data_IF_170449679741
#
_entry.id   IF_170449679741
#
_cell.length_a   1.000
_cell.length_b   1.000
_cell.length_c   1.000
_cell.angle_alpha   90.00
_cell.angle_beta   90.00
_cell.angle_gamma   90.00
#
_symmetry.space_group_name_H-M   'P 1'
#
loop_
_entity.id
_entity.type
_entity.pdbx_description
1 polymer ?
#
# COMPACT_ATOMS: atom_id res chain seq x y z
N UNK A 1 6.87 -46.75 22.81
CA UNK A 1 7.37 -44.54 22.95
C UNK A 1 6.84 -44.21 21.83
N UNK A 2 5.63 -43.21 21.19
CA UNK A 2 5.69 -42.79 20.26
C UNK A 2 6.24 -41.42 20.23
N UNK A 3 7.61 -40.74 19.44
CA UNK A 3 8.08 -39.79 19.27
C UNK A 3 7.43 -38.85 18.37
N UNK A 4 6.49 -38.14 17.99
CA UNK A 4 5.78 -37.71 17.42
C UNK A 4 6.39 -36.19 16.40
N UNK A 5 7.46 -36.10 15.44
CA UNK A 5 7.87 -35.33 15.01
C UNK A 5 6.88 -34.45 14.43
N UNK A 6 6.73 -33.07 14.83
CA UNK A 6 5.76 -31.78 14.94
C UNK A 6 6.43 -31.13 13.52
N UNK A 7 5.99 -32.17 12.44
CA UNK A 7 6.48 -30.67 11.21
C UNK A 7 5.86 -29.28 11.51
N UNK A 8 6.86 -28.27 11.42
CA UNK A 8 6.22 -27.24 11.56
C UNK A 8 6.63 -26.70 10.08
N UNK A 9 5.36 -26.94 9.43
CA UNK A 9 5.52 -26.29 8.28
C UNK A 9 5.42 -24.94 7.95
N UNK A 10 6.25 -24.39 7.81
CA UNK A 10 6.40 -22.99 7.59
C UNK A 10 5.90 -22.42 6.43
N UNK A 11 4.68 -22.47 5.76
CA UNK A 11 4.34 -21.87 4.47
C UNK A 11 4.54 -20.66 4.44
N UNK A 12 6.05 -20.54 3.91
CA UNK A 12 6.55 -19.48 3.20
C UNK A 12 5.87 -19.04 2.26
N UNK A 13 4.27 -18.36 2.06
CA UNK A 13 3.51 -17.85 0.83
C UNK A 13 4.56 -16.81 0.71
N UNK A 14 5.13 -16.97 -0.59
CA UNK A 14 5.62 -16.41 -1.12
C UNK A 14 4.87 -15.39 -1.70
N UNK A 15 4.03 -14.21 -0.88
CA UNK A 15 3.56 -13.20 -1.36
C UNK A 15 4.38 -12.44 -2.51
N UNK A 16 4.11 -13.07 -3.89
CA UNK A 16 4.56 -12.13 -5.06
C UNK A 16 3.90 -11.01 -5.08
N UNK A 17 4.73 -10.33 -4.04
CA UNK A 17 4.51 -8.77 -3.84
C UNK A 17 4.92 -8.38 -5.25
N UNK A 18 3.32 -8.48 -5.94
CA UNK A 18 3.45 -7.06 -7.37
C UNK A 18 3.89 -5.98 -6.55
N UNK A 19 4.90 -5.41 -6.98
CA UNK A 19 5.60 -4.30 -6.85
C UNK A 19 4.53 -2.77 -6.95
N UNK A 20 3.57 -2.89 -6.24
CA UNK A 20 2.89 -1.39 -5.59
C UNK A 20 3.90 -0.53 -5.38
N UNK A 21 3.44 0.79 -6.85
CA UNK A 21 3.92 1.71 -6.48
C UNK A 21 3.98 2.25 -5.40
N UNK A 22 2.95 2.07 -4.33
CA UNK A 22 2.56 2.38 -2.49
C UNK A 22 3.47 1.34 -2.30
N UNK A 23 3.75 1.24 -1.04
CA UNK A 23 4.39 0.56 -0.10
C UNK A 23 5.08 0.81 0.97
N UNK A 24 5.69 0.25 1.97
CA UNK A 24 5.95 0.43 3.15
C UNK A 24 7.65 1.83 3.23
N UNK A 25 7.90 1.78 1.93
CA UNK A 25 9.36 2.26 1.74
C UNK A 25 8.69 3.77 1.36
N UNK A 26 7.41 3.97 1.17
CA UNK A 26 7.06 5.71 0.44
C UNK A 26 6.65 6.16 1.68
N UNK A 27 6.68 5.27 2.89
CA UNK A 27 6.69 6.54 4.47
C UNK A 27 7.64 7.01 4.50
N UNK A 28 8.08 7.94 4.51
CA UNK A 28 8.80 8.75 5.17
C UNK A 28 9.21 8.56 6.52
N UNK A 29 10.26 8.70 7.25
CA UNK A 29 10.72 7.56 8.04
C UNK A 29 9.84 8.13 9.60
N UNK A 30 9.83 9.51 9.41
CA UNK A 30 8.93 10.02 10.39
C UNK A 30 7.97 9.96 10.27
N UNK A 31 7.15 9.48 9.60
CA UNK A 31 5.39 8.79 9.65
C UNK A 31 5.40 7.33 9.78
N UNK A 32 7.06 6.37 10.22
CA UNK A 32 6.26 5.03 9.88
C UNK A 32 6.09 4.30 11.48
N UNK A 33 5.56 5.48 12.25
CA UNK A 33 4.68 5.19 13.65
C UNK A 33 3.53 5.23 13.19
N UNK A 34 2.88 6.03 12.49
CA UNK A 34 1.43 6.37 12.25
C UNK A 34 0.96 5.21 11.31
N UNK A 35 0.24 4.69 11.67
CA UNK A 35 -0.75 3.71 11.94
C UNK A 35 -1.25 3.34 10.68
N UNK A 36 -2.20 4.70 10.36
CA UNK A 36 -2.82 4.65 9.07
C UNK A 36 -1.71 4.96 8.16
N UNK A 37 -0.84 5.19 7.39
CA UNK A 37 0.27 4.73 6.75
C UNK A 37 0.61 3.70 6.77
N UNK A 38 1.03 2.87 7.36
CA UNK A 38 1.15 1.18 7.47
C UNK A 38 -0.19 0.30 6.76
N UNK A 39 -1.43 1.11 7.23
CA UNK A 39 -2.82 0.72 6.90
C UNK A 39 -2.39 0.64 4.90
N UNK A 40 -2.58 1.98 4.92
CA UNK A 40 -2.77 2.95 3.27
C UNK A 40 -1.93 1.89 2.17
N UNK A 41 -0.16 1.88 2.59
CA UNK A 41 0.57 0.98 2.09
C UNK A 41 -0.10 -0.06 2.01
N UNK A 42 -0.09 -1.16 2.99
CA UNK A 42 -1.01 -2.57 3.04
C UNK A 42 -1.97 -2.65 2.19
N UNK A 43 -2.91 -2.23 2.13
CA UNK A 43 -3.95 -1.76 1.20
C UNK A 43 -3.65 -1.45 0.19
N UNK A 44 -2.95 -0.94 -0.53
CA UNK A 44 -2.68 -0.69 -1.87
C UNK A 44 -1.71 -1.83 -2.67
N UNK A 45 -0.95 -1.76 -1.46
CA UNK A 45 0.06 -3.39 -2.12
C UNK A 45 -0.75 -4.32 -2.25
N UNK A 46 -2.25 -4.70 -1.48
CA UNK A 46 -2.82 -5.55 -1.45
C UNK A 46 -3.73 -5.89 -2.73
N UNK A 47 -3.70 -4.62 -3.50
CA UNK A 47 -4.58 -4.45 -5.16
C UNK A 47 -3.46 -4.51 -6.14
N UNK A 48 -2.54 -5.56 -5.96
CA UNK A 48 -1.47 -5.35 -6.90
C UNK A 48 -1.03 -4.50 -7.53
N UNK A 49 -0.80 -4.79 -8.81
CA UNK A 49 -0.10 -3.64 -9.69
C UNK A 49 1.17 -4.17 -10.41
N UNK A 50 1.39 -4.82 -11.69
CA UNK A 50 2.24 -4.19 -12.57
C UNK A 50 2.49 -3.21 -13.14
N UNK A 51 3.46 -2.54 -12.87
CA UNK A 51 3.24 -1.19 -13.78
C UNK A 51 4.28 -1.62 -15.23
N UNK A 52 2.92 -2.25 -15.70
CA UNK A 52 3.28 -2.68 -17.05
C UNK A 52 4.19 -1.61 -18.02
N UNK A 53 4.31 0.07 -17.72
CA UNK A 53 5.09 1.26 -18.08
C UNK A 53 5.76 1.89 -17.58
N UNK A 54 6.31 1.46 -15.71
CA UNK A 54 6.83 2.37 -14.99
C UNK A 54 5.97 3.20 -14.42
N UNK A 55 3.88 2.85 -14.51
CA UNK A 55 4.09 4.15 -13.27
C UNK A 55 2.21 3.30 -13.15
N UNK A 56 1.88 3.12 -11.60
CA UNK A 56 0.50 2.44 -11.27
C UNK A 56 -0.30 3.22 -11.65
N UNK A 57 -0.43 4.75 -11.21
CA UNK A 57 -1.08 5.73 -10.96
C UNK A 57 -1.85 5.74 -12.42
N UNK A 58 -1.10 5.64 -13.28
CA UNK A 58 -1.52 5.29 -15.01
C UNK A 58 -2.81 4.11 -14.84
N UNK A 59 -3.03 3.16 -13.97
CA UNK A 59 -3.77 2.22 -14.43
C UNK A 59 -5.06 1.99 -13.36
N UNK A 60 -6.07 2.79 -14.10
CA UNK A 60 -7.25 2.73 -13.54
C UNK A 60 -8.30 1.96 -12.71
N UNK A 61 -8.13 0.64 -12.76
CA UNK A 61 -8.07 -0.40 -11.80
C UNK A 61 -7.48 -0.86 -10.53
N UNK A 62 -6.20 -0.46 -10.77
CA UNK A 62 -5.74 -0.40 -9.32
C UNK A 62 -5.82 0.69 -8.57
N UNK A 63 -5.72 1.98 -8.95
CA UNK A 63 -6.59 2.88 -8.01
C UNK A 63 -7.84 2.66 -7.80
N UNK A 64 -9.01 2.21 -8.81
CA UNK A 64 -10.10 1.46 -8.21
C UNK A 64 -10.15 0.76 -6.82
N UNK A 65 -9.36 -0.34 -7.39
CA UNK A 65 -8.95 -1.44 -5.94
C UNK A 65 -8.48 -0.35 -4.64
N UNK A 66 -7.42 0.29 -4.88
CA UNK A 66 -6.82 1.35 -3.94
C UNK A 66 -7.44 1.80 -2.70
N UNK A 67 -8.19 2.86 -3.62
CA UNK A 67 -9.20 3.78 -3.02
C UNK A 67 -10.36 3.33 -2.46
N UNK A 68 -11.08 2.08 -2.95
CA UNK A 68 -12.00 1.55 -2.29
C UNK A 68 -11.64 0.59 -0.92
N UNK A 69 -10.49 0.18 -1.01
CA UNK A 69 -9.70 -0.30 0.51
C UNK A 69 -9.33 0.39 1.46
N UNK A 70 -9.08 1.65 0.38
CA UNK A 70 -8.72 2.48 1.83
C UNK A 70 -9.58 3.94 2.42
N UNK A 71 -9.76 4.28 3.39
CA UNK A 71 -10.82 4.92 4.15
C UNK A 71 -10.52 6.54 3.82
N UNK A 72 -11.59 7.19 3.33
CA UNK A 72 -10.66 8.64 2.81
C UNK A 72 -10.20 9.31 4.58
N UNK A 73 -10.53 8.89 5.10
CA UNK A 73 -9.96 9.88 6.89
C UNK A 73 -8.58 9.04 6.93
N UNK A 74 -8.60 7.71 6.55
CA UNK A 74 -7.20 6.81 6.87
C UNK A 74 -6.52 7.27 5.57
N UNK A 75 -6.27 7.82 4.24
CA UNK A 75 -5.25 8.21 3.57
C UNK A 75 -5.04 9.71 3.87
N UNK A 76 -6.14 10.28 4.17
CA UNK A 76 -5.72 11.61 4.64
C UNK A 76 -4.98 11.63 6.38
N UNK A 77 -5.17 11.15 6.90
CA UNK A 77 -4.53 10.89 7.97
C UNK A 77 -2.93 10.55 7.68
N UNK A 78 -3.00 9.78 6.70
CA UNK A 78 -1.22 9.55 6.34
C UNK A 78 -0.68 10.68 5.29
N UNK A 79 -1.32 11.30 4.24
CA UNK A 79 -1.21 12.32 3.72
C UNK A 79 -0.50 13.31 4.46
N UNK A 80 -1.38 13.49 5.52
CA UNK A 80 -1.40 14.73 6.52
C UNK A 80 0.12 14.26 7.45
N UNK A 81 0.80 13.32 7.70
CA UNK A 81 2.14 13.21 7.72
C UNK A 81 3.35 13.27 7.06
N UNK A 82 2.82 12.51 5.66
CA UNK A 82 3.61 11.94 4.52
C UNK A 82 3.89 13.69 3.83
N UNK A 83 2.69 13.90 3.74
CA UNK A 83 2.83 15.44 2.65
C UNK A 83 3.73 16.47 3.39
N UNK A 84 4.15 16.58 4.56
CA UNK A 84 4.98 17.93 5.16
C UNK A 84 6.10 17.24 4.90
N UNK A 85 7.14 16.24 4.72
CA UNK A 85 8.32 15.41 4.13
C UNK A 85 8.47 15.11 3.55
N UNK A 86 7.21 14.83 2.64
CA UNK A 86 7.39 13.92 0.61
C UNK A 86 6.29 14.71 0.43
N UNK A 87 6.03 16.08 -0.17
CA UNK A 87 4.58 16.62 -0.46
C UNK A 87 4.51 16.03 -2.38
N UNK A 88 5.29 15.18 -2.69
CA UNK A 88 5.32 14.70 -4.02
C UNK A 88 5.12 12.96 -4.45
N UNK A 89 5.28 13.11 -3.22
CA UNK A 89 5.60 11.01 -2.57
C UNK A 89 4.07 10.53 -3.69
N UNK A 90 4.29 9.18 -3.08
CA UNK A 90 3.27 8.51 -4.02
C UNK A 90 2.00 8.07 -3.02
N UNK A 91 2.04 8.42 -2.06
CA UNK A 91 0.91 8.56 -0.72
C UNK A 91 0.19 9.50 -1.06
N UNK A 92 0.66 10.50 -1.15
CA UNK A 92 -0.06 12.19 -1.70
C UNK A 92 -0.64 12.04 -3.66
N UNK A 93 0.40 11.49 -4.02
CA UNK A 93 -0.10 10.84 -5.18
C UNK A 93 -1.60 10.00 -5.41
N UNK A 94 -1.50 8.99 -4.39
CA UNK A 94 -2.78 8.10 -4.11
C UNK A 94 -3.79 8.64 -3.56
N UNK A 95 -3.77 9.91 -2.53
CA UNK A 95 -4.95 10.38 -2.39
C UNK A 95 -5.58 11.51 -3.67
N UNK A 96 -4.71 11.78 -4.15
CA UNK A 96 -4.68 12.62 -5.32
C UNK A 96 -5.63 12.09 -6.27
N UNK A 97 -5.28 10.84 -6.98
CA UNK A 97 -5.61 10.06 -7.59
C UNK A 97 -6.76 8.99 -7.69
N UNK A 98 -7.32 9.09 -5.79
CA UNK A 98 -8.28 8.85 -5.50
C UNK A 98 -9.64 9.64 -5.10
N UNK A 99 -9.19 11.14 -5.24
CA UNK A 99 -9.81 12.20 -5.06
C UNK A 99 -10.24 12.62 -6.47
N UNK A 100 -9.26 12.53 -7.80
CA UNK A 100 -9.60 12.57 -9.16
C UNK A 100 -10.18 11.50 -9.99
N UNK A 101 -10.52 10.38 -8.94
CA UNK A 101 -11.57 9.09 -9.93
C UNK A 101 -12.81 9.75 -10.13
N UNK A 102 -13.42 10.07 -11.47
CA UNK A 102 -14.37 10.51 -11.98
C UNK A 102 -15.01 9.19 -12.35
N UNK A 103 -16.13 8.11 -11.25
CA UNK A 103 -17.23 7.77 -11.22
C UNK A 103 -17.92 7.61 -13.13
#
# INVERSE_FOLDING_TARGET
MQFTSIAFSVLCSALLVSASEVNPDDIPQECTWVQECQSVTQKAASCGGTAQWGDVFSQPDWISCACNQIGVQEIQTCVDCAGWYNPGGDIVKLDQACKDRKY
#
